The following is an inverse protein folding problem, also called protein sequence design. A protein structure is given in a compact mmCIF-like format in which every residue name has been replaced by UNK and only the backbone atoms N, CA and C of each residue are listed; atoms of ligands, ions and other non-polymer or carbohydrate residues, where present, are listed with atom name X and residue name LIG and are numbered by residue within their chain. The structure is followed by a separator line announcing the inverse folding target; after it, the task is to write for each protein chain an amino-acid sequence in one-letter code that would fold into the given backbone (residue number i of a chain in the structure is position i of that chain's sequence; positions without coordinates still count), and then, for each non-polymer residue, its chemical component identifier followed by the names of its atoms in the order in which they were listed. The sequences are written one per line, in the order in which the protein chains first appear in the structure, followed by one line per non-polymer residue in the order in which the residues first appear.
data_IF_151300015206
#
_entry.id   IF_151300015206
#
_cell.length_a   1.000
_cell.length_b   1.000
_cell.length_c   1.000
_cell.angle_alpha   90.00
_cell.angle_beta   90.00
_cell.angle_gamma   90.00
#
_symmetry.space_group_name_H-M   'P 1'
#
loop_
_entity.id
_entity.type
_entity.pdbx_description
1 polymer ?
#
# COMPACT_ATOMS: atom_id res chain seq x y z
N UNK A 1 -16.69 -17.73 -14.30
CA UNK A 1 -15.71 -16.63 -13.20
C UNK A 1 -16.46 -15.80 -12.56
N UNK A 2 -16.94 -15.32 -11.65
CA UNK A 2 -17.53 -14.36 -11.05
C UNK A 2 -16.89 -12.93 -10.69
N UNK A 3 -16.93 -11.99 -10.67
CA UNK A 3 -16.30 -10.80 -9.64
C UNK A 3 -16.40 -10.59 -8.42
N UNK A 4 -15.46 -10.47 -7.52
CA UNK A 4 -15.99 -10.36 -5.99
C UNK A 4 -14.88 -8.89 -5.40
N UNK A 5 -16.09 -8.37 -4.65
CA UNK A 5 -15.30 -7.39 -3.93
C UNK A 5 -14.61 -7.46 -2.19
N UNK A 6 -13.65 -7.30 -2.51
CA UNK A 6 -12.71 -8.11 -1.45
C UNK A 6 -12.89 -6.70 -0.18
N UNK A 7 -12.84 -7.17 1.13
CA UNK A 7 -12.83 -6.60 1.99
C UNK A 7 -11.71 -5.02 2.02
N UNK A 8 -12.42 -4.24 2.87
CA UNK A 8 -11.20 -2.77 2.46
C UNK A 8 -10.33 -2.38 3.48
N UNK A 9 -10.24 -4.15 4.52
CA UNK A 9 -9.90 -3.53 5.89
C UNK A 9 -9.30 -5.27 6.18
N UNK A 10 -7.71 -5.59 6.55
CA UNK A 10 -6.76 -6.78 7.00
C UNK A 10 -6.06 -6.04 7.68
N UNK A 11 -4.82 -7.18 7.99
CA UNK A 11 -4.25 -7.23 9.12
C UNK A 11 -2.27 -7.31 9.15
N UNK A 12 -2.06 -6.36 9.24
CA UNK A 12 -0.42 -6.56 8.64
C UNK A 12 0.74 -7.57 9.05
N UNK A 13 0.32 -8.93 7.90
CA UNK A 13 1.01 -9.63 8.42
C UNK A 13 2.46 -10.21 8.14
N UNK A 14 3.26 -9.10 7.52
CA UNK A 14 4.11 -8.74 7.26
C UNK A 14 4.54 -7.64 6.41
N UNK A 15 5.94 -7.06 7.06
CA UNK A 15 6.69 -5.76 6.14
C UNK A 15 7.96 -5.36 5.98
N UNK A 16 8.09 -4.64 5.31
CA UNK A 16 9.77 -3.99 5.21
C UNK A 16 9.83 -2.96 5.22
N UNK A 17 10.77 -2.15 5.51
CA UNK A 17 10.96 -0.22 4.93
C UNK A 17 12.38 -0.79 4.42
N UNK A 18 12.28 0.22 2.86
CA UNK A 18 12.98 0.32 1.87
C UNK A 18 13.74 2.01 2.19
N UNK A 19 15.17 1.92 2.17
CA UNK A 19 16.03 2.95 2.27
C UNK A 19 16.13 3.34 1.46
N UNK A 20 15.53 2.78 -0.29
CA UNK A 20 15.93 2.85 -1.29
C UNK A 20 15.21 3.36 -2.04
N UNK A 21 15.23 4.34 -3.13
CA UNK A 21 14.24 4.32 -4.13
C UNK A 21 13.55 3.45 -4.91
N UNK A 22 12.90 3.81 -5.53
CA UNK A 22 11.84 2.61 -6.36
C UNK A 22 12.25 2.40 -7.16
N UNK A 23 12.86 1.31 -7.72
CA UNK A 23 13.67 1.18 -9.18
C UNK A 23 12.48 1.25 -10.50
N UNK A 24 13.36 1.55 -11.53
CA UNK A 24 12.25 1.85 -12.78
C UNK A 24 12.04 0.71 -12.97
N UNK A 25 10.90 0.60 -13.58
CA UNK A 25 9.68 1.71 -14.25
C UNK A 25 9.14 2.52 -13.44
N UNK A 26 9.05 1.97 -11.55
CA UNK A 26 7.94 2.59 -11.17
C UNK A 26 8.75 4.00 -11.12
N UNK A 27 7.06 4.90 -11.05
CA UNK A 27 7.25 6.79 -11.34
C UNK A 27 6.08 6.95 -10.06
N UNK A 28 7.09 8.05 -9.21
CA UNK A 28 6.10 8.66 -8.86
C UNK A 28 6.35 10.50 -8.75
N UNK A 29 5.62 11.15 -8.49
CA UNK A 29 6.15 12.90 -8.72
C UNK A 29 7.00 13.06 -7.50
N UNK A 30 6.50 12.71 -6.04
CA UNK A 30 7.49 13.15 -5.36
C UNK A 30 8.04 11.50 -5.11
N UNK A 31 9.59 12.07 -3.91
CA UNK A 31 10.39 11.09 -3.20
C UNK A 31 9.80 10.48 -2.37
N UNK A 32 9.22 9.10 -2.18
CA UNK A 32 8.75 8.37 -1.36
C UNK A 32 10.05 7.72 -0.05
N UNK A 33 11.22 8.05 -0.04
CA UNK A 33 12.14 7.06 0.22
C UNK A 33 11.98 7.73 1.93
N UNK A 34 12.22 7.15 3.35
CA UNK A 34 11.85 5.55 3.43
C UNK A 34 10.28 5.35 3.10
N UNK A 35 10.62 4.36 2.47
CA UNK A 35 8.56 3.66 2.10
C UNK A 35 8.27 2.55 2.97
N UNK A 36 7.10 2.21 3.58
CA UNK A 36 6.97 0.56 3.59
C UNK A 36 6.50 -0.19 2.83
N UNK A 37 6.39 -1.01 2.44
CA UNK A 37 5.70 -2.19 1.88
C UNK A 37 5.46 -3.38 3.14
N UNK A 38 3.98 -3.29 2.44
CA UNK A 38 3.10 -4.00 3.63
C UNK A 38 2.39 -5.26 3.15
N UNK A 39 2.65 -6.47 3.53
CA UNK A 39 1.59 -7.98 3.17
C UNK A 39 0.43 -7.53 4.38
N UNK A 40 -0.25 -7.35 4.01
CA UNK A 40 -2.01 -6.93 4.26
C UNK A 40 -2.61 -8.43 4.03
N UNK A 41 -3.15 -9.52 5.33
CA UNK A 41 -4.00 -9.93 4.99
C UNK A 41 -5.62 -10.13 5.73
N UNK A 42 -6.33 -10.11 4.33
CA UNK A 42 -7.62 -10.24 4.46
C UNK A 42 -8.24 -11.61 4.92
N UNK A 43 -8.79 -12.16 5.84
CA UNK A 43 -8.64 -13.30 6.19
C UNK A 43 -10.00 -13.59 6.32
N UNK A 44 -10.91 -13.38 5.85
CA UNK A 44 -12.21 -13.60 5.23
C UNK A 44 -12.08 -14.40 3.98
N UNK A 45 -11.24 -13.75 2.72
CA UNK A 45 -10.92 -14.04 1.61
C UNK A 45 -9.58 -15.06 1.39
N UNK A 46 -9.38 -15.18 2.78
CA UNK A 46 -8.27 -16.01 2.38
C UNK A 46 -6.78 -15.51 1.90
N UNK A 47 -6.88 -14.39 1.73
CA UNK A 47 -5.61 -13.55 0.68
C UNK A 47 -4.85 -13.01 1.15
N UNK A 48 -3.77 -12.67 0.78
CA UNK A 48 -2.88 -11.35 1.21
C UNK A 48 -2.31 -10.73 -0.28
N UNK A 49 -2.33 -9.59 -0.12
CA UNK A 49 -2.23 -8.31 -0.80
C UNK A 49 -1.03 -7.64 -0.46
N UNK A 50 0.15 -7.57 -1.45
CA UNK A 50 1.51 -6.69 -1.30
C UNK A 50 1.14 -5.31 -1.68
N UNK A 51 1.35 -4.22 -0.71
CA UNK A 51 1.38 -3.05 -1.38
C UNK A 51 2.14 -1.68 -0.40
N UNK A 52 2.06 -0.16 -0.93
CA UNK A 52 2.75 0.58 -0.60
C UNK A 52 2.47 0.56 1.19
N UNK A 53 2.71 0.74 2.46
CA UNK A 53 2.29 1.85 3.32
C UNK A 53 2.60 3.09 2.96
N UNK A 54 1.28 4.11 3.27
CA UNK A 54 0.78 5.37 3.03
C UNK A 54 0.55 5.52 4.15
N UNK A 55 0.52 7.05 4.60
CA UNK A 55 -0.22 8.35 5.54
C UNK A 55 0.18 7.44 7.31
N UNK A 56 1.20 6.56 7.60
CA UNK A 56 1.60 6.02 8.48
C UNK A 56 2.87 6.16 9.09
N UNK A 57 3.00 6.62 10.25
CA UNK A 57 4.13 7.04 10.95
C UNK A 57 5.19 5.14 10.80
N UNK A 58 6.01 5.11 9.92
CA UNK A 58 6.56 3.76 9.78
C UNK A 58 7.42 2.68 11.17
N UNK A 59 7.62 3.88 11.94
CA UNK A 59 8.24 3.57 13.58
C UNK A 59 7.35 2.73 14.63
N UNK A 60 5.94 3.07 14.26
CA UNK A 60 4.50 2.62 15.00
C UNK A 60 4.21 1.27 14.26
N UNK A 61 4.86 0.55 13.06
CA UNK A 61 4.46 -0.47 12.52
C UNK A 61 4.50 -1.42 13.73
N UNK A 62 3.33 -2.70 13.29
CA UNK A 62 3.80 -3.97 13.82
C UNK A 62 2.90 -4.52 13.21
N UNK A 63 3.21 -6.25 13.42
CA UNK A 63 2.70 -7.26 12.94
C UNK A 63 1.21 -7.46 13.11
N UNK A 64 0.18 -7.53 12.73
CA UNK A 64 -1.07 -7.55 13.51
C UNK A 64 -1.89 -6.35 13.97
N UNK A 65 -1.11 -5.37 13.01
CA UNK A 65 -2.15 -4.06 13.18
C UNK A 65 -3.35 -4.13 11.87
N UNK A 66 -4.30 -3.68 12.47
CA UNK A 66 -5.11 -3.47 11.63
C UNK A 66 -4.61 -2.23 10.37
N UNK A 67 -5.26 -2.43 9.08
CA UNK A 67 -4.61 -1.97 8.05
C UNK A 67 -6.47 -1.77 6.96
N UNK A 68 -6.42 -0.43 6.36
CA UNK A 68 -8.02 -0.16 5.73
C UNK A 68 -6.60 -0.18 3.74
N UNK A 69 -7.28 -0.58 2.83
CA UNK A 69 -6.92 -0.42 1.92
C UNK A 69 -6.95 1.33 1.35
N UNK A 70 -6.46 1.85 0.72
CA UNK A 70 -6.44 3.41 0.69
C UNK A 70 -5.59 3.62 -1.02
N UNK A 71 -6.02 4.72 -1.41
CA UNK A 71 -5.28 4.95 -2.81
C UNK A 71 -4.34 5.76 -3.13
N UNK A 72 -2.92 5.48 -3.20
CA UNK A 72 -2.16 6.81 -3.73
C UNK A 72 -1.82 7.11 -4.79
N UNK A 73 -1.65 8.15 -5.00
CA UNK A 73 -1.14 9.18 -5.60
C UNK A 73 -0.03 8.87 -6.91
N UNK A 74 0.09 8.72 -7.82
CA UNK A 74 1.83 8.21 -8.57
C UNK A 74 2.02 9.18 -9.27
N UNK A 75 1.66 9.69 -10.71
CA UNK A 75 1.91 11.15 -10.93
C UNK A 75 0.99 11.07 -11.91
N UNK A 76 1.15 12.41 -12.50
CA UNK A 76 0.47 13.14 -13.65
C UNK A 76 1.20 12.83 -15.02
N UNK A 77 0.07 11.64 -15.62
CA UNK A 77 0.40 11.83 -17.28
C UNK A 77 -0.16 12.35 -18.36
N UNK A 78 0.55 12.46 -19.31
CA UNK A 78 1.00 13.07 -20.24
C UNK A 78 -0.58 13.59 -20.97
N UNK A 79 -1.44 13.01 -20.91
CA UNK A 79 -3.16 13.26 -20.76
C UNK A 79 -3.63 14.09 -19.85
N UNK A 80 -2.90 14.00 -18.90
CA UNK A 80 -3.13 15.17 -17.68
C UNK A 80 -3.87 15.03 -16.51
N UNK A 81 -3.73 12.93 -17.23
CA UNK A 81 -4.57 12.09 -15.89
C UNK A 81 -3.82 11.87 -15.03
N UNK A 82 -4.27 12.06 -13.23
CA UNK A 82 -3.96 11.38 -12.38
C UNK A 82 -3.73 9.92 -12.20
N UNK A 83 -2.64 9.39 -12.41
CA UNK A 83 -2.66 7.55 -12.31
C UNK A 83 -2.31 7.61 -10.81
N UNK A 84 -2.78 6.32 -10.45
CA UNK A 84 -3.30 5.99 -9.00
C UNK A 84 -2.86 4.20 -8.91
N UNK A 85 -2.10 4.02 -7.34
CA UNK A 85 -2.34 2.56 -7.08
C UNK A 85 -2.95 2.40 -5.70
N UNK A 86 -3.24 1.48 -5.69
CA UNK A 86 -3.93 0.73 -4.22
C UNK A 86 -2.51 0.75 -3.40
N UNK A 87 -2.64 1.35 -1.76
CA UNK A 87 -1.92 1.18 -0.37
C UNK A 87 -2.54 0.67 0.46
N UNK A 88 -1.97 0.97 1.58
CA UNK A 88 -2.34 0.85 2.84
C UNK A 88 -1.84 1.89 3.83
N UNK A 89 -2.91 2.22 4.47
CA UNK A 89 -2.92 3.00 5.96
C UNK A 89 -3.36 1.91 7.14
N UNK A 90 -2.37 2.66 8.03
CA UNK A 90 -2.85 2.01 9.54
C UNK A 90 -4.30 2.68 9.91
N UNK A 91 -5.12 2.19 10.51
CA UNK A 91 -6.54 1.97 11.02
C UNK A 91 -5.78 2.90 12.87
N UNK A 92 -6.29 4.64 13.11
CA UNK A 92 -5.84 4.56 14.42
C UNK A 92 -7.04 4.36 15.27
#
# INVERSE_FOLDING_TARGET
MEDVLLAQKGKLASYTIQYYPCPAPFKTEKKITPYGIGLVEFEDEKIQITGIITDTDLKSLKIGMEMETTILDMYTNEEKQQVVTWAFKAIK
#
